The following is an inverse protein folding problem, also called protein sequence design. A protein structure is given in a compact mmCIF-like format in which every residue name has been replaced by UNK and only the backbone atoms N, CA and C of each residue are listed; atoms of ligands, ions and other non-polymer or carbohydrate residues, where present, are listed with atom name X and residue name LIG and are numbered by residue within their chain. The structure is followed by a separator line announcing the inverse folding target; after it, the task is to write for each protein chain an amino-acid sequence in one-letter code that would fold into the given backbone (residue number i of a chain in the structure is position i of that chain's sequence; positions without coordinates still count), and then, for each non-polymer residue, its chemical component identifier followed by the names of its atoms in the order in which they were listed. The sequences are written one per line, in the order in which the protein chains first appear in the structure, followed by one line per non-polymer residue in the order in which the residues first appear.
data_IF_585655344095
#
_entry.id   IF_585655344095
#
_cell.length_a   1.000
_cell.length_b   1.000
_cell.length_c   1.000
_cell.angle_alpha   90.00
_cell.angle_beta   90.00
_cell.angle_gamma   90.00
#
_symmetry.space_group_name_H-M   'P 1'
#
loop_
_entity.id
_entity.type
_entity.pdbx_description
1 polymer ?
#
# COMPACT_ATOMS: atom_id res chain seq x y z
N UNK A 1 3.56 -5.42 -15.92
CA UNK A 1 2.90 -6.75 -16.05
C UNK A 1 1.43 -6.53 -15.55
N UNK A 2 0.57 -6.02 -15.18
CA UNK A 2 -1.19 -5.92 -15.59
C UNK A 2 -1.84 -5.54 -16.82
N UNK A 3 -0.80 -4.79 -17.66
CA UNK A 3 -1.13 -4.93 -19.02
C UNK A 3 -0.84 -5.98 -19.73
N UNK A 4 -0.31 -6.92 -19.46
CA UNK A 4 0.35 -7.98 -20.30
C UNK A 4 -1.15 -8.99 -19.87
N UNK A 5 -1.16 -8.90 -18.51
CA UNK A 5 -2.45 -9.71 -17.96
C UNK A 5 -3.83 -9.63 -18.67
N UNK A 6 -4.01 -8.42 -19.16
CA UNK A 6 -5.30 -7.51 -19.47
C UNK A 6 -5.16 -8.26 -20.42
N UNK A 7 -4.27 -8.08 -21.48
CA UNK A 7 -4.21 -8.47 -23.22
C UNK A 7 -3.85 -9.92 -23.46
N UNK A 8 -3.90 -10.88 -22.43
CA UNK A 8 -3.54 -11.99 -22.29
C UNK A 8 -5.22 -12.58 -22.42
N UNK A 9 -5.96 -11.67 -21.34
CA UNK A 9 -7.10 -12.21 -20.75
C UNK A 9 -8.41 -11.89 -21.56
N UNK A 10 -7.65 -10.41 -22.87
CA UNK A 10 -8.96 -10.22 -24.12
C UNK A 10 -8.67 -11.18 -25.08
N UNK A 11 -7.56 -11.74 -24.94
CA UNK A 11 -7.22 -12.83 -25.99
C UNK A 11 -7.58 -14.57 -25.90
N UNK A 12 -7.37 -14.75 -24.56
CA UNK A 12 -8.40 -15.90 -24.48
C UNK A 12 -9.60 -15.92 -23.99
N UNK A 13 -10.32 -15.01 -24.09
CA UNK A 13 -11.59 -14.79 -23.92
C UNK A 13 -12.23 -14.74 -25.83
N UNK A 14 -11.16 -13.98 -26.37
CA UNK A 14 -11.68 -14.13 -27.95
C UNK A 14 -11.53 -15.35 -28.71
N UNK A 15 -10.55 -16.17 -27.93
CA UNK A 15 -10.57 -17.83 -28.85
C UNK A 15 -11.40 -18.34 -27.82
N UNK A 16 -11.81 -17.93 -27.21
CA UNK A 16 -13.13 -18.98 -26.15
C UNK A 16 -14.35 -18.80 -26.78
N UNK A 17 -14.77 -17.61 -27.60
CA UNK A 17 -15.79 -17.56 -28.17
C UNK A 17 -15.91 -17.96 -29.95
N UNK A 18 -14.43 -18.16 -30.38
CA UNK A 18 -14.67 -18.87 -31.47
C UNK A 18 -14.61 -20.50 -31.22
N UNK A 19 -13.90 -20.79 -30.79
CA UNK A 19 -13.91 -22.20 -29.81
C UNK A 19 -14.54 -23.04 -28.86
N UNK A 20 -15.97 -22.72 -28.88
CA UNK A 20 -17.22 -22.76 -28.36
C UNK A 20 -17.30 -24.47 -27.44
N UNK A 21 -16.43 -25.63 -28.26
CA UNK A 21 -16.34 -27.14 -27.98
C UNK A 21 -14.93 -27.01 -27.28
N UNK A 22 -13.39 -26.59 -26.68
CA UNK A 22 -12.75 -26.32 -25.80
C UNK A 22 -13.08 -26.57 -24.62
N UNK A 23 -12.81 -27.88 -23.87
CA UNK A 23 -12.96 -28.24 -22.76
C UNK A 23 -12.12 -26.90 -21.67
N UNK A 24 -10.91 -26.48 -21.80
CA UNK A 24 -9.72 -25.47 -21.40
C UNK A 24 -9.69 -24.29 -21.17
N UNK A 25 -10.69 -23.54 -21.98
CA UNK A 25 -10.82 -22.31 -22.05
C UNK A 25 -11.27 -21.29 -20.80
N UNK A 26 -12.36 -21.76 -20.28
CA UNK A 26 -12.60 -21.12 -18.70
C UNK A 26 -11.45 -21.32 -17.95
N UNK A 27 -11.24 -22.00 -17.63
CA UNK A 27 -10.05 -22.40 -16.25
C UNK A 27 -8.47 -21.24 -16.74
N UNK A 28 -8.44 -21.13 -18.00
CA UNK A 28 -7.49 -20.30 -18.62
C UNK A 28 -7.44 -18.39 -18.05
N UNK A 29 -9.13 -18.47 -18.59
CA UNK A 29 -9.48 -17.14 -18.62
C UNK A 29 -9.59 -16.72 -17.05
N UNK A 30 -10.43 -18.09 -15.83
CA UNK A 30 -9.92 -17.43 -14.41
C UNK A 30 -9.04 -17.05 -14.34
N UNK A 31 -7.87 -18.37 -14.54
CA UNK A 31 -6.19 -17.71 -13.62
C UNK A 31 -5.66 -16.28 -13.89
N UNK A 32 -6.06 -15.94 -15.29
CA UNK A 32 -5.61 -14.53 -16.07
C UNK A 32 -6.48 -14.03 -14.77
N UNK A 33 -7.78 -13.50 -14.79
CA UNK A 33 -8.58 -13.03 -13.49
C UNK A 33 -7.73 -12.66 -12.22
N UNK A 34 -7.51 -13.97 -11.71
CA UNK A 34 -6.81 -14.31 -10.59
C UNK A 34 -5.45 -13.52 -10.29
N UNK A 35 -4.95 -13.46 -11.40
CA UNK A 35 -3.52 -12.62 -11.76
C UNK A 35 -3.64 -11.16 -11.79
N UNK A 36 -4.65 -10.79 -12.55
CA UNK A 36 -4.98 -9.66 -12.39
C UNK A 36 -5.21 -9.21 -10.94
N UNK A 37 -6.04 -9.72 -10.20
CA UNK A 37 -6.40 -9.46 -8.94
C UNK A 37 -5.66 -9.41 -7.78
N UNK A 38 -4.69 -10.52 -8.14
CA UNK A 38 -3.21 -10.66 -7.41
C UNK A 38 -2.36 -8.96 -7.70
N UNK A 39 -1.70 -8.57 -9.10
CA UNK A 39 -0.60 -7.60 -9.33
C UNK A 39 -1.84 -6.16 -8.67
N UNK A 40 -2.93 -6.25 -8.22
CA UNK A 40 -3.86 -5.11 -7.72
C UNK A 40 -3.62 -5.30 -6.14
N UNK A 41 -3.36 -6.11 -5.40
CA UNK A 41 -2.98 -6.86 -4.03
C UNK A 41 -1.82 -6.27 -4.11
N UNK A 42 -0.73 -7.02 -4.68
CA UNK A 42 0.76 -6.48 -4.93
C UNK A 42 0.87 -5.07 -4.68
N UNK A 43 0.14 -3.81 -5.53
CA UNK A 43 -0.02 -2.59 -5.74
C UNK A 43 0.21 -2.20 -4.93
N UNK A 44 -1.12 -2.40 -4.07
CA UNK A 44 -1.65 -2.07 -2.79
C UNK A 44 -0.75 -2.43 -1.68
N UNK A 45 0.26 -3.24 -1.38
CA UNK A 45 0.88 -3.47 -0.51
C UNK A 45 2.11 -2.26 -0.45
N UNK A 46 2.71 -1.98 -1.93
CA UNK A 46 3.36 -1.35 -1.85
C UNK A 46 2.98 0.23 -1.68
N UNK A 47 1.55 0.69 -1.62
CA UNK A 47 0.74 1.59 -1.01
C UNK A 47 1.14 2.01 0.45
N UNK A 48 1.01 0.85 0.97
CA UNK A 48 0.85 0.92 2.13
C UNK A 48 2.72 0.59 2.60
N UNK A 49 3.49 0.15 2.15
CA UNK A 49 5.01 0.17 2.56
C UNK A 49 5.48 1.66 2.44
N UNK A 50 4.87 2.18 1.27
CA UNK A 50 5.51 4.16 1.27
C UNK A 50 4.43 5.00 2.20
N UNK A 51 3.36 4.33 2.73
CA UNK A 51 2.78 5.10 3.99
C UNK A 51 3.78 4.69 4.99
N UNK A 52 4.28 3.81 5.52
CA UNK A 52 4.95 3.50 6.43
C UNK A 52 6.32 4.14 6.46
N UNK A 53 6.66 4.60 5.05
CA UNK A 53 8.30 5.36 5.47
C UNK A 53 8.16 6.24 4.84
N UNK A 54 6.56 7.23 4.49
CA UNK A 54 6.45 8.56 4.53
C UNK A 54 6.44 8.77 6.36
N UNK A 55 5.55 8.47 7.16
CA UNK A 55 5.79 8.49 8.57
C UNK A 55 7.27 8.07 9.13
N UNK A 56 7.85 7.37 8.84
CA UNK A 56 8.90 7.53 9.48
C UNK A 56 9.70 8.60 8.88
N UNK A 57 10.19 8.99 7.50
CA UNK A 57 10.26 9.88 7.06
C UNK A 57 10.17 11.59 7.64
N UNK A 58 8.94 11.59 7.73
CA UNK A 58 8.55 12.58 8.74
C UNK A 58 8.68 12.90 9.80
N UNK A 59 8.95 11.64 11.19
CA UNK A 59 9.63 11.54 11.98
C UNK A 59 10.85 12.38 12.08
N UNK A 60 11.69 11.50 11.04
CA UNK A 60 13.19 11.77 11.22
C UNK A 60 12.87 13.56 10.90
N UNK A 61 12.89 13.86 10.18
CA UNK A 61 12.64 15.82 9.75
C UNK A 61 12.18 15.70 11.09
N UNK A 62 11.38 15.97 12.31
CA UNK A 62 11.10 16.51 13.25
C UNK A 62 12.19 16.49 14.25
N UNK A 63 12.30 15.15 14.54
CA UNK A 63 13.84 14.79 15.52
C UNK A 63 14.79 15.98 14.70
N UNK A 64 15.29 15.79 13.38
CA UNK A 64 15.95 17.00 13.22
C UNK A 64 15.63 18.65 14.06
N UNK A 65 14.68 18.83 13.23
CA UNK A 65 13.72 20.21 13.84
C UNK A 65 13.98 20.76 15.28
N UNK A 66 13.95 19.26 16.10
CA UNK A 66 14.14 19.17 17.86
C UNK A 66 15.59 19.49 18.44
N UNK A 67 16.57 19.46 17.06
CA UNK A 67 18.06 19.67 17.05
C UNK A 67 18.40 20.71 16.79
N UNK A 68 18.10 21.54 15.63
CA UNK A 68 18.10 22.59 15.39
C UNK A 68 17.62 23.46 15.99
N UNK A 69 16.75 23.19 17.31
CA UNK A 69 16.35 24.23 18.36
C UNK A 69 17.20 23.92 19.37
N UNK A 70 17.84 22.91 20.07
CA UNK A 70 18.97 22.48 21.34
C UNK A 70 20.18 23.45 20.38
N UNK A 71 20.86 23.05 19.19
CA UNK A 71 21.47 24.03 18.50
C UNK A 71 21.91 25.49 18.73
N UNK A 72 20.70 26.38 18.38
CA UNK A 72 20.14 27.38 18.25
C UNK A 72 20.35 28.24 20.08
N UNK A 73 19.52 27.29 21.07
CA UNK A 73 19.91 27.46 22.28
C UNK A 73 21.21 26.99 22.81
N UNK A 74 21.85 26.11 22.58
CA UNK A 74 23.27 26.09 22.98
C UNK A 74 24.33 27.49 22.46
N UNK A 75 23.69 27.46 21.04
CA UNK A 75 24.77 28.79 20.26
C UNK A 75 24.58 29.87 21.08
N UNK A 76 23.64 30.43 21.18
CA UNK A 76 22.55 31.70 22.11
C UNK A 76 23.17 31.78 23.58
N UNK A 77 23.51 30.44 24.38
CA UNK A 77 24.06 30.40 25.59
C UNK A 77 25.36 30.55 26.06
N UNK A 78 26.08 29.90 24.58
CA UNK A 78 27.65 29.90 24.36
C UNK A 78 28.33 31.62 24.01
N UNK A 79 27.39 32.21 23.43
CA UNK A 79 27.93 33.35 23.08
C UNK A 79 27.90 34.53 24.26
N UNK A 80 26.68 34.00 25.26
CA UNK A 80 26.66 34.88 26.24
C UNK A 80 27.77 35.08 27.54
N UNK A 81 28.13 34.01 27.53
CA UNK A 81 29.46 33.14 28.43
C UNK A 81 30.76 33.81 27.56
N UNK A 82 30.74 34.67 26.16
CA UNK A 82 32.00 34.72 25.41
C UNK A 82 32.98 33.14 24.77
N UNK A 83 32.04 31.96 25.37
CA UNK A 83 32.87 30.82 24.37
C UNK A 83 32.32 30.64 22.85
N UNK A 84 33.05 31.14 22.15
CA UNK A 84 33.28 31.32 20.87
C UNK A 84 33.18 30.04 20.15
N UNK A 85 33.86 29.02 20.45
CA UNK A 85 34.36 27.69 19.85
C UNK A 85 32.78 26.97 20.02
N UNK A 86 32.10 26.76 21.48
CA UNK A 86 30.96 26.03 21.40
C UNK A 86 29.73 26.74 20.74
N UNK A 87 30.09 28.02 20.69
CA UNK A 87 29.05 28.88 19.46
C UNK A 87 29.38 28.35 17.85
N UNK A 88 30.33 28.25 17.66
CA UNK A 88 31.13 27.59 16.31
C UNK A 88 30.30 26.51 16.24
N UNK A 89 30.51 25.41 16.95
CA UNK A 89 30.70 24.25 16.85
C UNK A 89 28.88 23.71 17.01
N UNK A 90 27.94 24.89 17.75
CA UNK A 90 26.67 24.57 17.86
C UNK A 90 26.12 24.89 16.63
N UNK A 91 26.68 26.25 15.65
CA UNK A 91 25.64 26.58 14.62
C UNK A 91 26.84 25.26 13.22
N UNK A 92 27.25 25.08 13.20
CA UNK A 92 27.97 23.51 12.23
C UNK A 92 27.06 22.71 12.20
N UNK A 93 26.40 22.24 13.61
CA UNK A 93 25.71 20.87 13.77
C UNK A 93 23.98 21.73 13.32
N UNK A 94 24.11 22.83 13.84
CA UNK A 94 22.51 23.56 13.27
C UNK A 94 22.75 23.20 11.75
N UNK A 95 23.60 23.64 10.99
CA UNK A 95 23.31 23.98 9.58
C UNK A 95 23.20 22.40 9.05
N UNK A 96 24.09 21.47 9.66
CA UNK A 96 24.05 20.48 9.46
C UNK A 96 22.21 19.50 9.52
N UNK A 97 21.95 19.95 9.85
CA UNK A 97 20.44 19.72 11.09
C UNK A 97 19.50 20.10 10.05
N UNK A 98 19.73 21.07 9.32
CA UNK A 98 18.38 22.42 8.98
C UNK A 98 19.13 21.42 7.27
N UNK A 99 19.63 21.03 6.46
CA UNK A 99 20.08 20.25 5.69
C UNK A 99 19.30 18.98 5.36
N UNK A 100 19.46 18.08 6.67
CA UNK A 100 18.93 17.05 6.77
C UNK A 100 17.38 16.47 7.19
N UNK A 101 17.23 17.79 7.61
CA UNK A 101 15.39 18.03 7.86
C UNK A 101 15.21 18.21 5.97
N UNK A 102 15.38 19.51 5.65
CA UNK A 102 15.12 19.60 4.03
C UNK A 102 15.64 18.41 3.00
N UNK A 103 16.57 17.67 3.46
CA UNK A 103 16.60 16.17 2.59
C UNK A 103 15.35 15.63 3.00
N UNK A 104 14.85 15.44 4.33
CA UNK A 104 13.94 14.36 5.00
C UNK A 104 12.12 15.26 4.13
N UNK A 105 12.35 16.07 4.56
CA UNK A 105 10.72 16.97 3.93
C UNK A 105 10.80 16.63 2.27
N UNK A 106 12.25 16.85 1.45
CA UNK A 106 12.20 17.10 0.13
C UNK A 106 11.86 15.06 0.03
N UNK A 107 12.18 14.21 0.73
CA UNK A 107 11.99 12.67 0.71
C UNK A 107 10.48 12.66 0.54
N UNK A 108 9.74 13.12 1.94
CA UNK A 108 8.53 12.93 2.58
C UNK A 108 7.39 13.35 0.93
N UNK A 109 7.67 14.57 0.30
CA UNK A 109 7.21 15.11 -0.52
C UNK A 109 7.06 14.37 -1.98
N UNK A 110 8.56 13.86 -2.43
CA UNK A 110 8.50 12.34 -3.57
C UNK A 110 7.43 11.10 -2.85
N UNK A 111 8.20 10.79 -1.60
CA UNK A 111 7.24 9.57 -1.74
C UNK A 111 5.24 9.65 -1.42
N UNK A 112 5.32 10.83 -1.20
CA UNK A 112 3.41 11.60 -1.18
C UNK A 112 3.01 11.33 -3.02
N UNK A 113 3.75 12.30 -3.85
CA UNK A 113 3.76 11.92 -4.97
C UNK A 113 3.80 10.99 -5.63
N UNK A 114 4.23 9.64 -5.18
CA UNK A 114 4.55 8.46 -5.76
C UNK A 114 3.47 7.79 -5.22
N UNK A 115 2.67 7.79 -3.86
CA UNK A 115 1.66 7.21 -3.56
C UNK A 115 0.35 7.87 -4.26
N UNK A 116 0.41 8.83 -4.71
CA UNK A 116 -1.04 9.15 -5.03
C UNK A 116 -0.92 9.10 -6.65
N UNK A 117 0.20 8.72 -7.47
CA UNK A 117 0.18 7.92 -8.40
C UNK A 117 -0.37 6.61 -9.00
N UNK A 118 0.11 5.70 -7.78
CA UNK A 118 -0.28 4.63 -7.32
C UNK A 118 -1.21 4.48 -6.78
N UNK A 119 -2.00 4.88 -6.30
CA UNK A 119 -3.52 5.32 -5.72
C UNK A 119 -4.29 5.07 -6.62
N UNK A 120 -4.02 6.39 -8.12
CA UNK A 120 -4.65 6.40 -9.31
C UNK A 120 -4.66 5.06 -10.00
N UNK A 121 -3.64 4.45 -10.14
CA UNK A 121 -3.29 3.12 -10.85
C UNK A 121 -4.08 2.22 -10.35
N UNK A 122 -4.33 1.75 -9.06
CA UNK A 122 -5.12 0.84 -8.63
C UNK A 122 -6.56 1.28 -8.95
N UNK A 123 -6.99 2.21 -8.74
CA UNK A 123 -8.31 2.58 -9.19
C UNK A 123 -8.61 2.08 -10.20
N UNK A 124 -7.67 2.55 -11.61
CA UNK A 124 -8.00 2.20 -13.17
C UNK A 124 -7.56 0.86 -13.36
N UNK A 125 -6.57 0.11 -11.92
CA UNK A 125 -6.84 -2.03 -12.68
C UNK A 125 -7.83 -2.59 -11.37
N UNK A 126 -8.90 -1.90 -11.07
CA UNK A 126 -9.93 -1.96 -10.26
C UNK A 126 -10.78 -2.18 -11.24
N UNK A 127 -10.69 -1.39 -12.52
CA UNK A 127 -11.91 -1.05 -12.71
C UNK A 127 -11.59 -2.12 -13.82
N UNK A 128 -10.74 -2.14 -14.51
CA UNK A 128 -10.47 -3.16 -15.99
C UNK A 128 -10.26 -4.37 -15.41
N UNK A 129 -10.17 -5.60 -13.63
CA UNK A 129 -10.80 -6.04 -13.59
C UNK A 129 -12.10 -6.16 -13.11
N UNK A 130 -12.61 -5.32 -12.71
CA UNK A 130 -14.34 -4.86 -13.16
C UNK A 130 -15.15 -5.88 -14.38
N UNK A 131 -14.55 -4.79 -15.10
CA UNK A 131 -14.84 -4.82 -16.91
C UNK A 131 -14.48 -6.70 -17.06
N UNK A 132 -13.07 -6.84 -16.86
CA UNK A 132 -12.71 -8.26 -17.02
C UNK A 132 -13.78 -9.56 -16.59
N UNK A 133 -14.13 -9.68 -14.63
CA UNK A 133 -15.43 -10.03 -14.53
C UNK A 133 -16.97 -9.85 -15.18
N UNK A 134 -17.24 -8.99 -15.43
CA UNK A 134 -18.91 -8.59 -15.88
C UNK A 134 -18.72 -9.23 -17.59
N UNK A 135 -17.41 -9.61 -17.96
CA UNK A 135 -17.20 -10.34 -19.49
C UNK A 135 -17.03 -11.57 -18.94
N UNK A 136 -16.35 -12.14 -18.21
CA UNK A 136 -16.16 -13.58 -18.02
C UNK A 136 -18.13 -13.94 -17.58
N UNK A 137 -18.72 -13.21 -16.78
CA UNK A 137 -19.52 -13.88 -16.19
C UNK A 137 -20.89 -14.02 -17.26
N UNK A 138 -21.36 -12.87 -17.94
CA UNK A 138 -21.91 -12.47 -19.71
C UNK A 138 -21.62 -13.97 -20.40
N UNK A 139 -20.52 -13.94 -20.31
CA UNK A 139 -20.12 -15.54 -21.44
C UNK A 139 -20.38 -16.75 -20.44
N UNK A 140 -19.98 -17.05 -19.36
CA UNK A 140 -20.74 -18.04 -18.83
C UNK A 140 -22.23 -18.56 -18.20
N UNK A 141 -22.55 -17.19 -18.42
CA UNK A 141 -24.54 -17.03 -18.79
C UNK A 141 -24.85 -17.57 -19.84
N UNK A 142 -24.30 -17.01 -20.72
CA UNK A 142 -24.30 -17.97 -22.19
C UNK A 142 -23.89 -18.76 -22.76
N UNK A 143 -22.89 -19.60 -22.26
CA UNK A 143 -22.97 -20.75 -22.10
C UNK A 143 -23.28 -22.20 -21.43
N UNK A 144 -23.74 -21.32 -20.22
CA UNK A 144 -24.97 -22.26 -19.19
C UNK A 144 -26.17 -22.04 -19.92
N UNK A 145 -26.75 -21.41 -20.20
CA UNK A 145 -27.80 -21.61 -21.20
C UNK A 145 -28.06 -22.40 -22.68
N UNK A 146 -26.88 -22.62 -23.03
CA UNK A 146 -26.50 -23.76 -23.82
C UNK A 146 -26.72 -25.14 -23.31
N UNK A 147 -26.05 -25.12 -22.32
CA UNK A 147 -26.36 -26.42 -21.10
C UNK A 147 -26.82 -27.00 -20.01
N UNK A 148 -27.63 -25.53 -20.05
CA UNK A 148 -28.70 -25.92 -18.73
C UNK A 148 -29.63 -27.07 -19.04
N UNK A 149 -29.33 -28.47 -18.59
CA UNK A 149 -30.83 -29.40 -17.92
C UNK A 149 -30.30 -29.49 -16.49
N UNK A 150 -28.77 -29.62 -15.89
CA UNK A 150 -28.42 -30.01 -14.92
C UNK A 150 -27.83 -29.33 -13.34
N UNK A 151 -27.26 -28.23 -13.43
CA UNK A 151 -26.86 -27.66 -11.93
C UNK A 151 -27.01 -26.42 -11.74
N UNK A 152 -27.96 -25.81 -11.30
CA UNK A 152 -28.54 -24.40 -10.91
C UNK A 152 -27.66 -24.28 -9.45
N UNK A 153 -27.15 -25.75 -9.15
CA UNK A 153 -26.79 -25.47 -7.24
C UNK A 153 -25.48 -24.49 -6.79
N UNK A 154 -24.15 -24.48 -7.60
CA UNK A 154 -23.01 -24.38 -7.15
C UNK A 154 -22.28 -23.09 -7.43
N UNK A 155 -23.28 -21.80 -7.79
CA UNK A 155 -23.01 -20.24 -8.42
C UNK A 155 -23.15 -19.74 -7.04
N UNK A 156 -23.69 -20.14 -6.26
CA UNK A 156 -23.84 -19.23 -4.59
C UNK A 156 -23.11 -19.52 -3.62
N UNK A 157 -22.76 -21.07 -3.60
CA UNK A 157 -21.36 -21.68 -2.85
C UNK A 157 -20.23 -20.93 -3.16
N UNK A 158 -19.82 -19.86 -4.16
CA UNK A 158 -18.97 -19.50 -4.88
C UNK A 158 -18.77 -17.96 -4.27
N UNK A 159 -19.78 -17.44 -4.13
CA UNK A 159 -20.15 -16.05 -3.34
C UNK A 159 -19.47 -15.97 -2.06
N UNK A 160 -20.22 -16.94 -1.49
CA UNK A 160 -20.31 -17.38 0.17
C UNK A 160 -19.13 -17.12 0.43
N UNK A 161 -17.93 -17.96 -0.19
CA UNK A 161 -16.97 -17.83 0.27
C UNK A 161 -15.79 -16.75 -0.08
N UNK A 162 -16.28 -16.23 -1.30
CA UNK A 162 -15.37 -14.78 -1.78
C UNK A 162 -15.88 -13.78 -0.64
N UNK A 163 -17.20 -13.69 -0.47
CA UNK A 163 -17.76 -12.38 0.74
C UNK A 163 -16.56 -12.90 2.46
N UNK A 164 -16.63 -14.66 2.80
CA UNK A 164 -16.05 -14.79 3.55
C UNK A 164 -14.20 -14.72 3.71
N UNK A 165 -13.84 -14.66 2.44
CA UNK A 165 -12.57 -14.26 2.45
C UNK A 165 -12.41 -12.87 2.38
N UNK A 166 -13.25 -11.83 1.73
CA UNK A 166 -13.24 -10.24 1.85
C UNK A 166 -13.40 -10.00 3.78
N UNK A 167 -14.42 -10.93 4.22
CA UNK A 167 -14.04 -10.97 5.97
C UNK A 167 -12.76 -10.89 7.00
N UNK A 168 -12.26 -12.07 6.10
CA UNK A 168 -10.94 -12.49 6.80
C UNK A 168 -10.10 -11.57 6.62
N UNK A 169 -9.76 -11.51 5.42
CA UNK A 169 -9.03 -10.07 5.01
C UNK A 169 -8.98 -8.75 5.73
N UNK A 170 -10.12 -8.27 5.80
CA UNK A 170 -10.19 -7.32 6.64
C UNK A 170 -10.19 -7.30 8.44
N UNK A 171 -10.48 -8.90 8.58
CA UNK A 171 -10.21 -8.68 10.30
C UNK A 171 -8.58 -9.26 10.62
N UNK A 172 -8.01 -9.53 9.76
CA UNK A 172 -6.37 -9.72 9.39
C UNK A 172 -6.06 -8.20 9.51
N UNK A 173 -5.98 -7.43 8.79
CA UNK A 173 -5.75 -6.01 8.72
C UNK A 173 -6.09 -5.14 9.59
N UNK A 174 -7.55 -5.44 10.50
CA UNK A 174 -7.56 -5.05 12.13
C UNK A 174 -6.74 -5.25 12.74
N UNK A 175 -6.56 -6.99 12.86
CA UNK A 175 -5.49 -7.47 14.16
C UNK A 175 -4.12 -6.96 13.58
N UNK A 176 -3.91 -6.41 12.56
CA UNK A 176 -2.11 -5.89 12.09
C UNK A 176 -2.38 -4.42 12.68
N UNK A 177 -3.02 -3.57 12.83
CA UNK A 177 -3.30 -2.61 12.53
C UNK A 177 -3.55 -2.04 14.51
N UNK A 178 -4.55 -3.32 15.16
CA UNK A 178 -4.78 -3.18 16.42
C UNK A 178 -3.00 -4.00 17.25
N UNK A 179 -2.51 -4.39 16.62
CA UNK A 179 -1.06 -4.78 17.25
C UNK A 179 -0.17 -3.60 17.38
N UNK A 180 -0.37 -3.05 16.23
CA UNK A 180 1.06 -2.09 15.50
C UNK A 180 0.62 -0.58 16.85
N UNK A 181 -1.35 -0.37 17.17
CA UNK A 181 -1.46 0.39 17.82
C UNK A 181 -0.90 0.01 19.80
N UNK A 182 -0.89 -1.37 20.14
CA UNK A 182 -0.26 -1.84 21.20
C UNK A 182 0.69 -1.58 21.19
N UNK A 183 1.93 -2.03 20.53
CA UNK A 183 3.36 -2.11 20.31
C UNK A 183 3.38 0.00 20.21
N UNK A 184 3.17 0.43 19.63
CA UNK A 184 3.21 2.18 20.14
C UNK A 184 2.70 2.64 21.32
N UNK A 185 1.80 1.97 22.01
CA UNK A 185 0.82 2.33 23.43
C UNK A 185 2.47 1.43 24.53
N UNK A 186 2.71 0.75 23.99
CA UNK A 186 4.17 -0.07 24.69
C UNK A 186 4.94 0.27 24.92
N UNK A 187 5.26 1.13 23.69
CA UNK A 187 6.97 1.62 23.46
C UNK A 187 6.68 3.38 24.46
N UNK A 188 5.51 3.80 24.34
CA UNK A 188 4.93 5.02 24.92
C UNK A 188 5.51 4.93 26.46
N UNK A 189 4.13 3.50 27.00
CA UNK A 189 4.52 3.36 28.16
C UNK A 189 6.07 2.94 28.81
N UNK A 190 7.44 2.65 28.26
CA UNK A 190 8.78 2.38 28.13
C UNK A 190 9.45 3.68 28.54
N UNK A 191 8.81 4.66 27.42
CA UNK A 191 9.50 5.89 27.88
C UNK A 191 9.33 6.59 28.97
N UNK A 192 7.80 6.70 29.52
CA UNK A 192 7.54 7.22 30.49
C UNK A 192 8.03 6.72 31.91
N UNK A 193 7.87 5.27 32.10
CA UNK A 193 8.68 4.47 33.15
C UNK A 193 10.27 4.89 32.90
N UNK A 194 10.60 5.40 32.11
CA UNK A 194 12.14 6.01 32.24
C UNK A 194 12.56 7.37 32.51
N UNK A 195 11.36 7.95 32.44
CA UNK A 195 11.82 9.61 32.71
C UNK A 195 11.22 9.59 33.95
N UNK A 196 10.45 8.79 34.88
CA UNK A 196 10.07 9.06 36.14
C UNK A 196 11.38 7.95 36.94
N UNK A 197 11.86 7.42 36.99
CA UNK A 197 13.09 6.89 37.63
C UNK A 197 15.22 7.32 37.57
#
# INVERSE_FOLDING_TARGET
MFEELRDAFRQAMANFREELNREDVPEAVDRLLVGMKNEVADTKARISALEAEIRHTLLASQKASAEIETCLRREARANQIGDEETARVAREYHDKYVRQRDVHEGKARALREEKEFLEGEVDSMLDKVREAQVRRDSLAASVGRTGARDSIGSADDLFSELDRMAEKIGEEERRADAAADLDARLAELKNRVAEDG
#
